data_IF_020694472946
#
_entry.id   IF_020694472946
#
_cell.length_a   1.000
_cell.length_b   1.000
_cell.length_c   1.000
_cell.angle_alpha   90.00
_cell.angle_beta   90.00
_cell.angle_gamma   90.00
#
_symmetry.space_group_name_H-M   'P 1'
#
loop_
_entity.id
_entity.type
_entity.pdbx_description
1 polymer ?
#
# COMPACT_ATOMS: atom_id res chain seq x y z
N UNK A 1 14.88 2.09 25.33
CA UNK A 1 14.72 3.31 23.88
C UNK A 1 15.33 1.89 22.67
N UNK A 2 14.19 1.96 22.13
CA UNK A 2 15.01 1.22 20.33
C UNK A 2 16.06 1.99 20.24
N UNK A 3 17.44 1.16 19.30
CA UNK A 3 18.06 1.72 19.44
C UNK A 3 18.45 1.90 17.44
N UNK A 4 18.34 2.65 16.97
CA UNK A 4 18.01 3.07 15.32
C UNK A 4 19.07 2.05 14.70
N UNK A 5 18.54 1.22 13.77
CA UNK A 5 19.63 0.23 13.03
C UNK A 5 20.21 -1.01 13.64
N UNK A 6 19.28 -0.85 14.89
CA UNK A 6 19.46 -2.36 15.47
C UNK A 6 18.23 -3.33 16.12
N UNK A 7 18.08 -4.26 15.12
CA UNK A 7 16.75 -4.92 14.66
C UNK A 7 17.50 -6.69 14.55
N UNK A 8 16.30 -7.76 15.03
CA UNK A 8 16.77 -8.57 15.33
C UNK A 8 17.40 -9.76 13.76
N UNK A 9 17.50 -9.40 12.44
CA UNK A 9 18.00 -9.70 11.37
C UNK A 9 19.38 -8.72 11.32
N UNK A 10 19.88 -7.97 12.48
CA UNK A 10 21.18 -7.19 12.21
C UNK A 10 22.42 -8.22 13.46
N UNK A 11 21.44 -7.92 14.53
CA UNK A 11 22.09 -8.66 15.95
C UNK A 11 22.43 -10.07 16.24
N UNK A 12 20.60 -10.65 15.54
CA UNK A 12 20.18 -11.90 16.54
C UNK A 12 20.23 -13.06 15.58
N UNK A 13 20.46 -12.53 14.28
CA UNK A 13 20.89 -13.46 12.96
C UNK A 13 22.10 -13.88 13.00
N UNK A 14 23.17 -13.15 13.03
CA UNK A 14 24.82 -13.63 13.26
C UNK A 14 24.94 -14.59 14.05
N UNK A 15 24.62 -14.25 15.45
CA UNK A 15 24.80 -14.70 16.74
C UNK A 15 24.12 -16.18 16.44
N UNK A 16 22.84 -16.27 15.90
CA UNK A 16 21.65 -17.22 15.39
C UNK A 16 22.77 -18.61 14.89
N UNK A 17 23.40 -17.95 13.22
CA UNK A 17 24.10 -18.64 12.58
C UNK A 17 25.52 -19.02 13.01
N UNK A 18 25.88 -18.37 13.99
CA UNK A 18 27.23 -18.58 14.77
C UNK A 18 27.14 -19.56 15.55
N UNK A 19 25.91 -19.88 16.35
CA UNK A 19 25.06 -21.13 17.01
C UNK A 19 25.29 -22.24 16.36
N UNK A 20 24.38 -22.22 15.20
CA UNK A 20 23.90 -22.85 14.50
C UNK A 20 25.31 -23.65 13.79
N UNK A 21 26.59 -22.90 13.39
CA UNK A 21 27.42 -23.00 12.81
C UNK A 21 28.48 -24.46 14.08
N UNK A 22 28.22 -23.65 15.23
CA UNK A 22 28.98 -24.45 16.07
C UNK A 22 28.45 -25.97 17.02
N UNK A 23 27.22 -26.31 16.13
CA UNK A 23 26.41 -27.20 16.47
C UNK A 23 26.88 -28.51 16.07
N UNK A 24 27.22 -29.78 16.60
CA UNK A 24 27.69 -31.02 15.77
C UNK A 24 26.83 -30.87 14.95
N UNK A 25 27.54 -31.83 13.69
CA UNK A 25 26.50 -31.95 12.90
C UNK A 25 26.82 -33.89 12.50
N UNK A 26 25.40 -34.42 12.13
CA UNK A 26 25.20 -35.99 11.71
C UNK A 26 25.58 -36.10 10.31
N UNK A 27 25.79 -36.94 9.72
CA UNK A 27 25.53 -37.07 8.39
C UNK A 27 23.85 -37.81 8.51
N UNK A 28 23.24 -36.59 7.86
CA UNK A 28 22.03 -36.79 7.40
C UNK A 28 21.04 -35.62 8.15
N UNK A 29 21.87 -35.02 9.07
CA UNK A 29 21.18 -33.61 9.86
C UNK A 29 20.54 -32.59 8.60
N UNK A 30 21.28 -31.89 7.54
CA UNK A 30 20.43 -31.23 6.42
C UNK A 30 19.82 -32.14 5.99
N UNK A 31 19.14 -33.34 5.72
CA UNK A 31 18.50 -34.63 4.48
C UNK A 31 16.91 -33.45 4.84
N UNK A 32 16.29 -33.11 3.84
CA UNK A 32 15.19 -32.78 4.05
C UNK A 32 13.65 -33.76 4.29
N UNK A 33 13.29 -33.28 5.57
CA UNK A 33 12.48 -34.08 5.52
C UNK A 33 11.29 -34.69 4.42
N UNK A 34 10.76 -36.17 4.22
CA UNK A 34 10.09 -36.12 3.46
C UNK A 34 8.67 -35.73 3.38
N UNK A 35 8.65 -34.66 2.49
CA UNK A 35 7.22 -33.87 2.08
C UNK A 35 5.69 -34.84 2.39
N UNK A 36 4.88 -34.69 3.23
CA UNK A 36 3.99 -35.27 3.37
C UNK A 36 3.21 -35.26 1.95
N UNK A 37 2.02 -36.25 1.74
CA UNK A 37 1.45 -36.53 0.78
C UNK A 37 0.29 -35.65 0.48
N UNK A 38 -0.31 -35.04 1.25
CA UNK A 38 -1.14 -34.10 1.28
C UNK A 38 -0.38 -32.70 1.03
N UNK A 39 0.87 -32.17 1.06
CA UNK A 39 1.66 -31.14 0.31
C UNK A 39 1.91 -31.15 -0.79
N UNK A 40 1.56 -30.78 -1.18
CA UNK A 40 1.51 -30.25 -3.52
C UNK A 40 1.62 -28.64 -3.92
N UNK A 41 2.48 -28.98 -4.60
CA UNK A 41 3.16 -28.36 -5.69
C UNK A 41 2.20 -27.80 -6.36
N UNK A 42 1.44 -25.94 -6.62
CA UNK A 42 0.47 -25.73 -7.57
C UNK A 42 0.87 -24.59 -7.99
N UNK A 43 0.64 -23.86 -8.76
CA UNK A 43 0.78 -22.99 -10.04
C UNK A 43 -0.63 -21.90 -9.15
N UNK A 44 -0.46 -20.68 -8.84
CA UNK A 44 -1.53 -19.50 -8.47
C UNK A 44 -1.42 -18.11 -8.99
N UNK A 45 -2.75 -17.90 -9.00
CA UNK A 45 -2.50 -16.21 -9.72
C UNK A 45 -2.80 -15.11 -9.50
N UNK A 46 -1.78 -14.46 -9.72
CA UNK A 46 -1.32 -13.02 -7.92
C UNK A 46 -2.24 -12.03 -9.22
N UNK A 47 -2.83 -11.17 -8.56
CA UNK A 47 -3.12 -10.75 -7.21
C UNK A 47 -3.96 -11.46 -6.42
N UNK A 48 -5.03 -12.34 -6.96
CA UNK A 48 -6.39 -13.18 -6.52
C UNK A 48 -5.41 -13.92 -5.77
N UNK A 49 -4.42 -15.24 -5.40
CA UNK A 49 -3.80 -16.08 -5.12
C UNK A 49 -4.74 -17.25 -5.06
N UNK A 50 -5.71 -17.47 -5.96
CA UNK A 50 -6.24 -18.59 -6.68
C UNK A 50 -5.84 -19.55 -7.18
N UNK A 51 -6.06 -20.66 -7.42
CA UNK A 51 -5.45 -21.42 -8.69
C UNK A 51 -5.28 -21.48 -9.81
N UNK A 52 -4.13 -21.56 -10.67
CA UNK A 52 -3.94 -20.97 -11.86
C UNK A 52 -5.49 -21.77 -12.89
N UNK A 53 -5.72 -22.86 -12.82
CA UNK A 53 -6.37 -23.62 -13.15
C UNK A 53 -8.15 -23.28 -13.52
N UNK A 54 -8.13 -22.47 -12.47
CA UNK A 54 -9.77 -22.04 -11.37
C UNK A 54 -9.47 -20.32 -11.99
N UNK A 55 -8.50 -19.52 -12.64
CA UNK A 55 -8.78 -18.30 -12.58
C UNK A 55 -8.00 -18.19 -13.97
N UNK A 56 -9.81 -17.15 -14.98
CA UNK A 56 -9.55 -16.40 -16.15
C UNK A 56 -8.32 -15.90 -16.33
N UNK A 57 -7.80 -16.10 -17.53
CA UNK A 57 -6.64 -15.61 -18.02
C UNK A 57 -6.21 -14.00 -17.75
N UNK A 58 -7.08 -13.27 -17.59
CA UNK A 58 -6.95 -11.60 -18.32
C UNK A 58 -7.12 -11.28 -16.77
N UNK A 59 -7.28 -12.03 -15.41
CA UNK A 59 -7.04 -11.89 -14.20
C UNK A 59 -5.88 -12.65 -13.29
N UNK A 60 -5.07 -13.42 -14.16
CA UNK A 60 -3.90 -14.25 -14.40
C UNK A 60 -2.75 -13.28 -14.45
N UNK A 61 -2.55 -12.55 -13.69
CA UNK A 61 -1.07 -11.52 -13.88
C UNK A 61 -0.29 -11.85 -14.20
N UNK A 62 0.09 -12.64 -12.89
CA UNK A 62 0.94 -13.06 -12.65
C UNK A 62 1.71 -14.60 -12.20
N UNK A 63 1.77 -15.97 -12.58
CA UNK A 63 1.88 -17.23 -11.70
C UNK A 63 3.20 -17.26 -11.22
N UNK A 64 2.85 -17.52 -9.98
CA UNK A 64 3.56 -17.97 -8.80
C UNK A 64 3.47 -19.35 -8.50
N UNK A 65 4.31 -20.07 -7.71
CA UNK A 65 4.56 -21.69 -7.31
C UNK A 65 3.83 -21.47 -5.66
N UNK A 66 2.86 -22.50 -5.86
CA UNK A 66 2.80 -22.25 -4.22
C UNK A 66 2.82 -23.44 -3.63
N UNK A 67 2.72 -23.80 -2.44
CA UNK A 67 2.42 -24.95 -1.25
C UNK A 67 1.16 -25.25 -0.91
N UNK A 68 0.43 -26.27 -0.85
CA UNK A 68 -0.76 -26.17 -0.45
C UNK A 68 -0.92 -27.65 0.17
N UNK A 69 -2.33 -27.39 1.01
CA UNK A 69 -2.23 -28.48 2.11
C UNK A 69 -3.54 -28.96 1.84
N UNK A 70 -3.92 -30.18 1.92
CA UNK A 70 -4.89 -31.30 1.59
C UNK A 70 -5.82 -30.06 -0.07
N UNK A 71 -5.25 -29.53 -1.12
CA UNK A 71 -5.58 -29.26 -1.88
C UNK A 71 -5.97 -28.04 -1.67
N UNK A 72 -5.82 -27.47 -0.53
CA UNK A 72 -6.39 -26.00 -0.28
C UNK A 72 -5.41 -24.85 -0.57
N UNK A 73 -6.57 -24.02 -1.41
CA UNK A 73 -5.28 -22.85 -2.19
C UNK A 73 -5.78 -21.26 -1.62
N UNK A 74 -5.61 -20.80 -0.28
CA UNK A 74 -6.40 -19.62 -0.28
C UNK A 74 -5.95 -18.59 -0.77
N UNK A 75 -7.40 -17.71 -1.22
CA UNK A 75 -7.16 -16.59 -1.74
C UNK A 75 -6.32 -15.33 -0.85
N UNK A 76 -6.12 -14.56 -2.31
CA UNK A 76 -5.06 -13.45 -1.06
C UNK A 76 -6.42 -12.38 -0.52
N UNK A 77 -5.64 -12.16 0.90
CA UNK A 77 -5.95 -11.55 1.78
C UNK A 77 -6.54 -9.99 2.19
N UNK A 78 -7.86 -9.83 1.70
CA UNK A 78 -8.26 -8.41 1.85
C UNK A 78 -7.18 -7.31 2.80
N UNK A 79 -6.70 -6.17 1.84
CA UNK A 79 -5.55 -5.54 1.93
C UNK A 79 -5.69 -5.07 3.79
N UNK A 80 -4.97 -4.72 4.24
CA UNK A 80 -4.72 -4.82 5.74
C UNK A 80 -4.52 -3.23 5.51
N UNK A 81 -5.67 -2.52 6.74
CA UNK A 81 -6.18 -1.14 6.73
C UNK A 81 -6.84 -0.63 5.70
N UNK A 82 -7.23 -1.34 4.67
CA UNK A 82 -8.20 -0.84 3.69
C UNK A 82 -9.55 -0.50 4.41
N UNK A 83 -10.06 0.85 4.05
CA UNK A 83 -11.21 1.44 4.74
C UNK A 83 -12.97 0.77 3.89
N UNK A 84 -12.65 -0.04 3.06
CA UNK A 84 -13.54 -0.54 2.55
C UNK A 84 -13.00 -2.38 1.65
N UNK A 85 -13.88 -3.40 2.56
CA UNK A 85 -13.44 -4.58 2.00
C UNK A 85 -13.49 -5.21 0.70
N UNK A 86 -12.71 -5.48 -0.18
CA UNK A 86 -12.34 -5.83 -1.33
C UNK A 86 -11.79 -6.78 -1.70
N UNK A 87 -11.88 -7.88 -2.55
CA UNK A 87 -11.29 -9.37 -2.60
C UNK A 87 -10.35 -8.99 -3.72
N UNK A 88 -10.08 -8.29 -4.15
CA UNK A 88 -9.27 -7.97 -4.53
C UNK A 88 -9.89 -8.04 -6.15
N UNK A 89 -10.94 -8.98 -6.78
CA UNK A 89 -11.51 -9.16 -8.01
C UNK A 89 -12.38 -8.43 -8.07
N UNK A 90 -12.87 -7.06 -8.95
CA UNK A 90 -14.03 -6.47 -8.92
C UNK A 90 -14.55 -6.64 -10.43
N UNK A 91 -16.21 -6.61 -10.63
CA UNK A 91 -16.86 -6.59 -11.73
C UNK A 91 -17.87 -5.43 -11.59
N UNK A 92 -17.72 -4.83 -12.79
CA UNK A 92 -17.79 -3.63 -13.63
C UNK A 92 -18.78 -4.22 -14.90
N UNK A 93 -19.38 -3.15 -15.51
CA UNK A 93 -19.85 -2.43 -16.66
C UNK A 93 -18.82 -1.89 -17.41
N UNK A 94 -18.87 -1.94 -18.87
CA UNK A 94 -18.41 -1.38 -19.51
C UNK A 94 -19.16 -1.34 -20.75
N UNK A 95 -19.12 -0.38 -22.15
CA UNK A 95 -19.34 0.04 -22.96
C UNK A 95 -18.86 -1.01 -23.82
N UNK A 96 -19.93 -1.97 -25.19
CA UNK A 96 -19.04 -2.85 -25.85
C UNK A 96 -18.25 -2.22 -26.70
N UNK A 97 -18.95 -1.49 -27.12
CA UNK A 97 -17.91 -0.45 -28.70
C UNK A 97 -16.81 0.49 -28.37
N UNK A 98 -16.88 1.28 -26.70
CA UNK A 98 -15.52 1.90 -26.73
C UNK A 98 -14.90 1.17 -25.83
N UNK A 99 -15.35 0.30 -25.11
CA UNK A 99 -14.79 -0.46 -23.71
C UNK A 99 -14.62 0.44 -22.42
N UNK A 100 -15.07 1.50 -22.10
CA UNK A 100 -15.23 2.86 -21.09
C UNK A 100 -16.11 2.29 -20.18
N UNK A 101 -15.70 2.21 -18.81
CA UNK A 101 -16.40 1.83 -18.06
C UNK A 101 -18.02 2.49 -17.92
N UNK A 102 -19.24 1.94 -17.29
CA UNK A 102 -20.64 2.54 -17.34
C UNK A 102 -20.50 2.52 -15.69
N UNK A 103 -21.29 3.72 -15.30
CA UNK A 103 -22.44 3.80 -14.05
C UNK A 103 -23.62 3.21 -14.69
N UNK A 104 -23.95 3.61 -12.94
CA UNK A 104 -25.76 3.09 -13.24
C UNK A 104 -26.54 4.27 -13.71
N UNK A 105 -25.75 5.55 -14.20
CA UNK A 105 -26.49 7.03 -14.65
C UNK A 105 -25.80 7.16 -15.94
N UNK A 106 -26.14 7.09 -16.88
CA UNK A 106 -25.55 7.74 -18.61
C UNK A 106 -26.59 7.93 -19.05
N UNK A 107 -26.24 9.15 -19.53
CA UNK A 107 -26.94 10.08 -20.32
C UNK A 107 -27.74 9.63 -22.44
N UNK A 108 -26.35 8.53 -22.04
CA UNK A 108 -26.58 8.13 -23.78
C UNK A 108 -26.86 6.70 -23.59
N UNK A 109 -27.22 5.88 -24.45
CA UNK A 109 -27.84 4.52 -24.62
C UNK A 109 -26.31 4.05 -25.02
N UNK A 110 -26.01 2.61 -23.90
CA UNK A 110 -25.23 2.14 -24.13
C UNK A 110 -25.12 0.53 -24.49
N UNK A 111 -24.00 -0.01 -25.16
CA UNK A 111 -24.94 -1.77 -25.04
C UNK A 111 -23.82 -2.01 -23.92
N UNK A 112 -24.40 -2.53 -22.67
CA UNK A 112 -23.41 -3.02 -21.78
C UNK A 112 -23.28 -4.60 -21.49
N UNK A 113 -21.57 -4.79 -21.20
CA UNK A 113 -20.91 -5.95 -20.74
C UNK A 113 -20.43 -6.21 -19.54
N UNK A 114 -20.26 -7.08 -19.22
CA UNK A 114 -20.17 -7.34 -17.95
C UNK A 114 -18.15 -7.74 -18.21
N UNK A 115 -17.61 -7.06 -17.18
CA UNK A 115 -15.83 -6.96 -17.34
C UNK A 115 -15.44 -7.30 -15.68
N UNK A 116 -14.07 -7.60 -15.90
CA UNK A 116 -13.75 -8.72 -14.35
C UNK A 116 -12.20 -7.71 -14.61
N UNK A 117 -11.66 -7.78 -13.30
CA UNK A 117 -10.46 -7.34 -13.27
C UNK A 117 -9.80 -7.75 -11.86
N UNK A 118 -8.72 -7.85 -12.04
CA UNK A 118 -7.53 -8.29 -10.67
C UNK A 118 -6.71 -7.04 -10.04
N UNK A 119 -7.03 -6.54 -9.26
CA UNK A 119 -6.29 -5.57 -8.43
C UNK A 119 -5.65 -6.14 -7.33
N UNK A 120 -3.78 -5.15 -7.41
CA UNK A 120 -3.13 -5.63 -6.33
C UNK A 120 -3.54 -4.53 -5.25
N UNK A 121 -2.84 -4.35 -3.87
CA UNK A 121 -2.82 -3.91 -2.69
C UNK A 121 -2.44 -3.05 -3.41
N UNK A 122 -2.42 -1.53 -2.55
CA UNK A 122 -2.35 -0.24 -2.60
C UNK A 122 -0.76 -0.18 -2.18
N UNK A 123 -0.06 -0.83 -1.20
CA UNK A 123 0.81 -1.22 -0.67
C UNK A 123 2.00 -1.98 -1.43
N UNK A 124 1.69 -2.79 -2.48
CA UNK A 124 2.52 -3.53 -3.65
C UNK A 124 3.07 -2.32 -4.44
N UNK A 125 2.73 -1.28 -5.09
CA UNK A 125 2.45 -0.77 -5.86
C UNK A 125 3.87 -0.42 -6.05
N UNK A 126 5.18 -0.03 -5.43
CA UNK A 126 6.27 0.14 -5.48
C UNK A 126 6.89 -0.84 -6.25
N UNK A 127 6.26 -2.35 -6.17
CA UNK A 127 6.96 -4.03 -6.61
C UNK A 127 6.54 -3.87 -7.96
N UNK A 128 5.54 -3.26 -8.41
CA UNK A 128 4.78 -3.31 -9.12
C UNK A 128 5.36 -2.80 -10.78
N UNK A 129 5.63 -3.47 -12.03
CA UNK A 129 5.41 -2.34 -13.19
C UNK A 129 4.83 -1.76 -13.45
N UNK A 130 4.78 -0.79 -14.81
CA UNK A 130 3.83 -0.12 -15.32
C UNK A 130 2.84 -0.72 -15.91
N UNK A 131 3.55 -2.29 -16.09
CA UNK A 131 1.76 -2.86 -17.15
C UNK A 131 1.39 -3.31 -16.21
N UNK A 132 1.57 -4.07 -14.89
CA UNK A 132 0.63 -4.52 -14.01
C UNK A 132 -0.22 -3.38 -13.63
N UNK A 133 0.41 -2.35 -12.92
CA UNK A 133 -0.65 -1.35 -12.43
C UNK A 133 -1.50 -1.00 -13.39
N UNK A 134 -1.41 -0.54 -14.60
CA UNK A 134 -2.23 -0.32 -15.96
C UNK A 134 -3.30 -1.88 -16.23
N UNK A 135 -2.84 -3.01 -16.10
CA UNK A 135 -3.87 -3.81 -16.16
C UNK A 135 -4.83 -4.06 -14.66
N UNK A 136 -4.32 -3.28 -13.91
CA UNK A 136 -4.89 -3.65 -12.76
C UNK A 136 -6.22 -2.04 -12.37
N UNK A 137 -5.66 -1.12 -13.19
CA UNK A 137 -6.99 0.18 -13.11
C UNK A 137 -7.91 -0.04 -13.56
N UNK A 138 -8.74 0.53 -13.18
CA UNK A 138 -10.41 0.12 -14.01
C UNK A 138 -10.13 1.71 -14.87
N UNK A 139 -10.60 0.82 -16.07
CA UNK A 139 -10.97 2.15 -17.35
C UNK A 139 -11.46 3.08 -17.50
N UNK A 140 -11.19 4.08 -17.86
CA UNK A 140 -12.09 5.37 -17.89
C UNK A 140 -13.42 5.10 -18.23
N UNK A 141 -13.80 5.78 -16.98
CA UNK A 141 -15.13 5.97 -17.31
C UNK A 141 -15.87 6.91 -18.59
N UNK A 142 -17.31 5.83 -18.77
CA UNK A 142 -17.64 7.00 -20.03
C UNK A 142 -18.19 8.49 -19.94
N UNK A 143 -17.69 9.36 -20.90
CA UNK A 143 -17.71 11.04 -20.09
C UNK A 143 -19.48 11.55 -20.35
N UNK A 144 -20.25 10.49 -20.69
CA UNK A 144 -21.72 10.97 -20.11
C UNK A 144 -22.39 9.94 -19.26
N UNK A 145 -21.70 9.42 -18.55
CA UNK A 145 -21.56 8.49 -17.10
C UNK A 145 -21.15 9.52 -15.86
N UNK A 146 -22.39 9.58 -15.24
CA UNK A 146 -22.22 9.52 -13.42
C UNK A 146 -21.09 9.32 -12.98
N UNK A 147 -20.15 9.94 -12.17
CA UNK A 147 -18.94 9.36 -10.73
C UNK A 147 -19.75 8.38 -10.19
N UNK A 148 -19.14 6.74 -10.28
CA UNK A 148 -19.69 5.80 -9.41
C UNK A 148 -18.89 5.52 -8.62
N UNK A 149 -18.12 6.11 -7.96
CA UNK A 149 -17.03 6.26 -6.43
C UNK A 149 -16.08 4.79 -6.38
N UNK A 150 -15.86 4.22 -7.64
CA UNK A 150 -15.24 2.92 -7.41
C UNK A 150 -13.70 3.38 -7.51
N UNK A 151 -13.42 4.43 -8.07
CA UNK A 151 -11.73 4.88 -8.13
C UNK A 151 -11.45 5.22 -6.35
N UNK A 152 -12.79 5.95 -5.89
CA UNK A 152 -11.96 5.56 -4.38
C UNK A 152 -12.50 4.53 -3.61
N UNK A 153 -12.79 3.79 -3.91
CA UNK A 153 -12.89 2.68 -3.25
C UNK A 153 -11.44 1.71 -3.07
N UNK A 154 -10.49 2.19 -4.17
CA UNK A 154 -9.13 1.60 -4.68
C UNK A 154 -8.70 2.46 -2.77
N UNK A 155 -7.82 1.40 -2.15
CA UNK A 155 -6.78 2.06 -1.18
C UNK A 155 -5.70 3.25 -1.62
N UNK A 156 -5.95 4.32 -0.71
CA UNK A 156 -4.50 5.32 -0.64
C UNK A 156 -4.13 5.25 0.71
N UNK A 157 -2.41 4.76 0.26
CA UNK A 157 -1.96 4.72 1.71
C UNK A 157 -0.44 5.99 1.66
N UNK A 158 -0.37 6.54 2.71
CA UNK A 158 0.28 7.41 2.73
C UNK A 158 1.65 7.15 3.31
N UNK A 159 2.77 6.72 2.15
CA UNK A 159 4.23 6.17 3.42
C UNK A 159 5.26 6.96 3.95
N UNK A 160 5.93 6.99 4.64
CA UNK A 160 7.12 8.06 5.17
C UNK A 160 6.68 8.33 6.51
N UNK A 161 5.42 8.26 7.06
CA UNK A 161 4.92 8.74 8.63
C UNK A 161 3.94 7.24 8.68
N UNK A 162 4.05 6.83 10.06
CA UNK A 162 3.40 5.44 10.50
C UNK A 162 2.00 6.73 11.29
N UNK A 163 1.03 5.94 11.24
CA UNK A 163 0.13 5.95 12.47
C UNK A 163 -0.04 6.46 13.42
N UNK A 164 -0.01 7.45 14.30
CA UNK A 164 -0.11 7.27 15.90
C UNK A 164 1.46 7.83 16.38
N UNK A 165 2.45 7.94 15.14
CA UNK A 165 3.84 8.29 15.42
C UNK A 165 4.16 9.24 16.03
N UNK A 166 5.00 9.77 17.00
CA UNK A 166 5.48 10.82 17.38
C UNK A 166 6.91 11.13 16.99
N UNK A 167 6.63 12.47 16.47
CA UNK A 167 8.01 12.84 15.71
C UNK A 167 8.53 13.54 16.49
N UNK A 168 9.49 14.22 16.19
CA UNK A 168 10.82 15.07 16.86
C UNK A 168 11.96 15.34 15.97
N UNK A 169 12.18 17.01 16.11
CA UNK A 169 13.47 17.05 15.03
C UNK A 169 14.93 16.46 15.59
N UNK A 170 15.78 16.06 14.72
CA UNK A 170 16.83 15.60 14.76
C UNK A 170 17.76 16.23 15.76
N UNK A 171 18.54 16.14 16.47
CA UNK A 171 19.21 16.71 17.44
C UNK A 171 20.70 17.61 16.39
N UNK A 172 20.49 18.48 17.03
CA UNK A 172 21.63 19.57 16.09
C UNK A 172 21.05 19.83 15.09
N UNK A 173 19.83 19.53 14.28
CA UNK A 173 19.38 19.99 13.06
C UNK A 173 18.71 21.52 12.98
N UNK A 174 19.34 21.73 13.93
CA UNK A 174 17.99 23.59 13.89
C UNK A 174 16.69 23.40 13.55
N UNK A 175 15.99 22.75 14.38
CA UNK A 175 14.47 22.33 15.17
C UNK A 175 13.83 22.10 14.19
N UNK A 176 14.70 21.94 12.15
CA UNK A 176 14.12 21.34 11.42
C UNK A 176 13.33 20.49 11.60
N UNK A 177 11.96 19.72 10.94
CA UNK A 177 11.62 18.27 10.87
C UNK A 177 10.71 17.91 9.71
N UNK A 178 11.81 17.49 8.89
CA UNK A 178 11.65 17.51 7.39
C UNK A 178 11.17 15.81 6.69
N UNK A 179 9.91 15.69 6.54
CA UNK A 179 9.63 14.34 6.09
C UNK A 179 9.34 13.82 4.22
N UNK A 180 9.77 12.97 3.82
CA UNK A 180 9.46 12.84 2.59
C UNK A 180 8.40 11.84 2.59
N UNK A 181 7.20 11.99 2.35
CA UNK A 181 5.87 11.14 2.26
C UNK A 181 5.74 10.78 0.33
N UNK A 182 5.25 9.93 0.28
CA UNK A 182 4.64 9.72 -0.91
C UNK A 182 2.82 9.06 -0.86
N UNK A 183 2.05 8.76 -1.44
CA UNK A 183 0.84 8.53 -1.93
C UNK A 183 0.73 7.32 -2.75
N UNK A 184 0.50 6.11 -2.24
CA UNK A 184 0.45 4.56 -2.88
C UNK A 184 -1.15 4.58 -3.55
N UNK A 185 -0.81 3.65 -4.29
CA UNK A 185 -2.66 3.21 -4.64
C UNK A 185 -2.55 4.07 -6.07
N UNK A 186 -2.40 5.24 -6.35
CA UNK A 186 -3.11 6.12 -7.40
C UNK A 186 -1.43 6.82 -8.14
N UNK A 187 -1.77 6.91 -9.45
CA UNK A 187 -1.06 7.43 -10.21
C UNK A 187 -1.52 8.69 -10.82
N UNK A 188 -2.95 9.46 -9.93
CA UNK A 188 -3.51 10.45 -10.16
C UNK A 188 -2.81 11.29 -9.64
N UNK A 189 -2.77 12.54 -9.54
CA UNK A 189 -2.00 13.83 -8.86
C UNK A 189 -3.15 13.92 -7.54
N UNK A 190 -2.35 14.55 -6.00
CA UNK A 190 -2.40 14.07 -4.79
C UNK A 190 -2.18 15.66 -4.29
N UNK A 191 -3.39 15.77 -3.42
CA UNK A 191 -3.16 17.23 -2.55
C UNK A 191 -3.28 16.68 -1.43
N UNK A 192 -1.83 17.31 -0.67
CA UNK A 192 -1.51 16.72 0.85
C UNK A 192 -2.18 17.96 1.55
N UNK A 193 -2.99 17.90 2.66
CA UNK A 193 -3.29 18.81 3.88
C UNK A 193 -2.94 18.35 4.88
N UNK A 194 -2.32 19.67 5.56
CA UNK A 194 -2.41 19.51 7.23
C UNK A 194 -3.18 19.72 8.04
N UNK A 195 -3.97 19.21 8.90
CA UNK A 195 -5.13 19.91 9.72
C UNK A 195 -6.34 20.46 9.03
N UNK A 196 -6.34 20.17 8.01
CA UNK A 196 -7.46 20.54 6.66
C UNK A 196 -6.47 21.78 5.97
N UNK A 197 -5.32 22.62 5.86
CA UNK A 197 -5.20 22.97 5.36
C UNK A 197 -3.99 22.77 4.53
N UNK A 198 -4.14 23.48 2.91
CA UNK A 198 -3.41 22.94 1.80
C UNK A 198 -1.69 23.05 1.84
N UNK A 199 -1.14 22.10 2.02
CA UNK A 199 0.42 22.05 2.37
C UNK A 199 1.47 22.22 0.80
N UNK A 200 0.62 21.25 -0.29
CA UNK A 200 0.87 21.06 -1.28
C UNK A 200 0.42 20.15 -2.42
N UNK A 201 1.04 19.71 -3.17
CA UNK A 201 0.53 18.91 -4.64
C UNK A 201 1.81 18.02 -5.03
N UNK A 202 1.66 16.77 -5.11
CA UNK A 202 2.62 16.04 -5.37
C UNK A 202 1.94 15.04 -7.08
N UNK A 203 2.57 14.45 -7.88
CA UNK A 203 2.01 13.10 -8.66
C UNK A 203 1.73 11.95 -7.50
N UNK A 204 1.14 10.86 -8.05
CA UNK A 204 0.96 9.36 -7.38
C UNK A 204 1.95 8.91 -7.30
N UNK A 205 2.73 8.31 -6.21
CA UNK A 205 3.49 7.52 -5.77
C UNK A 205 5.19 8.63 -5.53
N UNK A 206 4.99 9.85 -6.51
CA UNK A 206 5.95 10.50 -6.38
C UNK A 206 6.41 11.21 -5.09
N UNK A 207 7.35 11.85 -4.54
CA UNK A 207 7.80 11.55 -3.23
C UNK A 207 7.95 13.27 -2.89
N UNK A 208 7.30 13.73 -1.82
CA UNK A 208 6.66 14.75 -1.03
C UNK A 208 7.63 15.38 -0.43
N UNK A 209 8.10 16.45 -0.39
CA UNK A 209 8.93 16.91 1.00
C UNK A 209 8.22 17.79 1.45
N UNK A 210 7.91 18.01 2.84
CA UNK A 210 7.44 18.87 3.84
C UNK A 210 7.96 19.04 5.10
N UNK A 211 8.16 20.38 5.64
CA UNK A 211 9.05 20.56 6.69
C UNK A 211 7.62 21.16 7.82
N UNK A 212 7.48 19.43 8.38
CA UNK A 212 6.49 19.50 9.91
C UNK A 212 6.29 20.08 10.88
N UNK A 213 7.86 21.13 11.38
CA UNK A 213 8.26 21.67 12.48
C UNK A 213 7.45 23.41 12.81
N UNK A 214 7.48 23.32 11.08
CA UNK A 214 5.85 24.76 10.68
C UNK A 214 4.52 24.43 11.10
N UNK A 215 4.68 23.22 11.65
CA UNK A 215 2.91 22.91 12.34
C UNK A 215 2.67 23.66 13.87
N UNK A 216 3.63 23.65 14.60
CA UNK A 216 4.20 23.52 15.90
C UNK A 216 4.06 22.28 16.40
N UNK A 217 4.18 22.01 17.98
CA UNK A 217 4.39 20.97 18.87
C UNK A 217 2.26 20.69 18.77
N UNK A 218 2.30 19.45 19.03
CA UNK A 218 0.83 18.74 19.29
C UNK A 218 0.45 17.82 18.36
N UNK A 219 -0.97 17.12 18.50
CA UNK A 219 -1.67 16.18 17.63
C UNK A 219 -1.77 16.64 16.26
N UNK A 220 -1.48 16.39 15.21
CA UNK A 220 -1.88 16.85 14.02
C UNK A 220 -2.28 15.62 12.65
N UNK A 221 -3.44 15.83 11.73
CA UNK A 221 -3.85 14.67 10.57
C UNK A 221 -3.44 15.29 9.56
N UNK A 222 -2.63 14.63 8.41
CA UNK A 222 -2.07 14.45 7.38
C UNK A 222 -3.13 14.00 6.66
N UNK A 223 -3.43 14.54 5.40
CA UNK A 223 -4.88 14.04 4.53
C UNK A 223 -4.14 13.85 3.01
N UNK A 224 -4.15 12.93 2.83
CA UNK A 224 -3.64 13.27 1.13
C UNK A 224 -4.97 12.82 0.40
N UNK A 225 -5.16 13.26 -0.49
CA UNK A 225 -6.62 13.21 -1.27
C UNK A 225 -5.88 13.26 -2.93
N UNK A 226 -6.77 12.23 -3.56
CA UNK A 226 -6.17 12.27 -5.36
C UNK A 226 -7.14 12.98 -5.78
N UNK A 227 -6.95 13.02 -6.76
CA UNK A 227 -8.25 13.71 -8.05
C UNK A 227 -9.07 12.96 -8.35
N UNK A 228 -9.07 11.30 -8.29
CA UNK A 228 -9.86 10.05 -8.61
C UNK A 228 -10.67 10.19 -7.44
N UNK A 229 -10.88 10.99 -6.06
CA UNK A 229 -11.53 10.38 -4.58
C UNK A 229 -10.94 10.09 -3.93
N UNK A 230 -9.77 8.92 -4.24
CA UNK A 230 -9.25 8.19 -3.24
C UNK A 230 -8.67 8.82 -2.23
N UNK A 231 -8.67 8.53 -1.02
CA UNK A 231 -8.05 9.40 -0.05
C UNK A 231 -7.62 8.57 1.15
N UNK A 232 -6.71 9.38 2.22
CA UNK A 232 -6.29 8.17 3.57
C UNK A 232 -5.69 9.86 4.35
N UNK A 233 -5.56 9.53 5.59
CA UNK A 233 -5.53 10.26 6.37
C UNK A 233 -4.35 9.22 7.75
N UNK A 234 -3.60 10.04 8.11
CA UNK A 234 -2.94 10.00 9.31
C UNK A 234 -2.85 10.19 10.04
N UNK A 235 -2.91 9.80 11.75
CA UNK A 235 -2.50 11.16 12.73
C UNK A 235 -1.26 11.17 13.58
N UNK A 236 -0.96 11.75 13.67
CA UNK A 236 0.63 11.69 14.49
C UNK A 236 0.98 13.17 15.63
N UNK A 237 2.08 12.94 16.12
CA UNK A 237 2.15 14.04 17.37
C UNK A 237 3.79 14.50 16.86
N UNK A 238 3.56 15.68 16.95
CA UNK A 238 4.82 16.29 17.09
C UNK A 238 5.35 16.56 18.84
N UNK A 239 6.64 16.66 19.16
CA UNK A 239 7.40 17.16 20.44
C UNK A 239 8.94 17.47 20.39
N UNK A 240 8.74 18.09 21.15
CA UNK A 240 10.18 18.57 21.20
C UNK A 240 10.76 19.83 20.59
N UNK A 241 9.69 20.43 20.01
CA UNK A 241 9.47 21.64 19.43
C UNK A 241 9.82 22.45 20.93
N UNK A 242 10.73 23.47 21.00
CA UNK A 242 10.49 24.48 22.10
C UNK A 242 9.43 25.12 21.94
N UNK A 243 8.13 25.17 22.73
CA UNK A 243 7.62 26.20 22.64
C UNK A 243 7.98 27.27 22.76
N UNK A 244 7.95 28.54 21.72
CA UNK A 244 8.18 29.47 21.18
C UNK A 244 7.90 30.71 23.20
N UNK A 245 9.01 30.02 24.06
CA UNK A 245 8.99 31.16 25.56
C UNK A 245 10.03 31.59 25.39
N UNK A 246 9.95 33.04 24.83
CA UNK A 246 11.02 34.01 24.70
C UNK A 246 11.94 33.74 25.69
N UNK A 247 12.88 34.28 26.06
CA UNK A 247 13.36 34.32 27.46
C UNK A 247 13.57 35.39 27.96
N UNK A 248 12.87 35.50 29.01
CA UNK A 248 12.99 36.72 30.18
C UNK A 248 14.10 37.09 30.21
N UNK A 249 14.34 38.57 29.88
CA UNK A 249 15.17 39.05 30.03
C UNK A 249 15.94 39.79 31.18
N UNK A 250 17.09 38.82 31.98
CA UNK A 250 18.02 39.43 32.94
C UNK A 250 18.60 40.48 33.18
N UNK A 251 17.49 41.16 33.76
CA UNK A 251 18.91 42.52 34.58
C UNK A 251 19.84 42.17 35.02
#
# INVERSE_FOLDING_TARGET
TPLPGQYGAVTALPLLLDTLDGLPHQPGDADPLPRPDTVAAVEVCWPLGLAAAETPGPLCQRRLRAWTLDGAVPPTFPERGARLWSPGRERFLVDARSGQRLSASCRLPHVAREAEIARWPALLSPWLSAAQRRASALPPLAPDCADDGREAVAGLHVEGIADRATLAPAPGGGGRLELQLRALGTEAPVQWLLDGRWIGRSGGGRPFAYDFARAGAGTHVLSALADNGAWAQVRFRIAGLEDGRAPAAAQ
#
